data_IF_817705643914
#
_entry.id   IF_817705643914
#
_cell.length_a   1.000
_cell.length_b   1.000
_cell.length_c   1.000
_cell.angle_alpha   90.00
_cell.angle_beta   90.00
_cell.angle_gamma   90.00
#
_symmetry.space_group_name_H-M   'P 1'
#
loop_
_entity.id
_entity.type
_entity.pdbx_description
1 polymer ?
#
# COMPACT_ATOMS: atom_id res chain seq x y z
N UNK A 1 76.38 -21.53 -35.87
CA UNK A 1 75.81 -20.42 -35.42
C UNK A 1 74.56 -20.77 -36.18
N UNK A 2 73.35 -20.40 -35.77
CA UNK A 2 72.13 -20.05 -36.57
C UNK A 2 71.19 -19.61 -35.51
N UNK A 3 70.83 -18.56 -34.74
CA UNK A 3 70.57 -17.68 -34.15
C UNK A 3 68.80 -17.74 -34.82
N UNK A 4 68.07 -18.71 -33.64
CA UNK A 4 66.73 -18.37 -33.74
C UNK A 4 65.93 -17.19 -33.36
N UNK A 5 64.63 -16.32 -34.38
CA UNK A 5 64.40 -15.20 -34.41
C UNK A 5 63.54 -15.10 -32.80
N UNK A 6 63.95 -14.22 -31.86
CA UNK A 6 63.16 -13.29 -30.44
C UNK A 6 61.60 -13.16 -31.07
N UNK A 7 61.20 -13.16 -32.19
CA UNK A 7 59.92 -12.83 -32.52
C UNK A 7 58.74 -13.81 -32.51
N UNK A 8 59.28 -14.59 -32.01
CA UNK A 8 57.94 -16.25 -32.06
C UNK A 8 57.39 -15.96 -30.57
N UNK A 9 58.41 -15.51 -29.45
CA UNK A 9 58.20 -16.04 -28.02
C UNK A 9 57.30 -14.36 -27.71
N UNK A 10 57.53 -13.30 -28.73
CA UNK A 10 56.52 -11.81 -28.10
C UNK A 10 54.89 -12.32 -28.57
N UNK A 11 54.97 -13.18 -29.73
CA UNK A 11 53.72 -13.42 -30.10
C UNK A 11 52.75 -14.29 -29.08
N UNK A 12 53.32 -15.01 -29.15
CA UNK A 12 52.75 -16.02 -28.12
C UNK A 12 52.26 -15.29 -26.77
N UNK A 13 53.38 -14.39 -26.15
CA UNK A 13 52.84 -14.42 -24.87
C UNK A 13 52.07 -12.71 -25.04
N UNK A 14 51.89 -12.41 -26.45
CA UNK A 14 50.90 -11.47 -26.49
C UNK A 14 49.37 -11.78 -26.43
N UNK A 15 49.50 -13.27 -27.26
CA UNK A 15 48.09 -13.99 -27.58
C UNK A 15 47.47 -14.38 -26.32
N UNK A 16 48.14 -15.32 -25.39
CA UNK A 16 47.95 -15.19 -24.11
C UNK A 16 47.61 -14.35 -23.40
N UNK A 17 48.44 -13.05 -23.25
CA UNK A 17 47.74 -11.92 -22.36
C UNK A 17 46.52 -11.58 -22.89
N UNK A 18 45.87 -11.45 -24.60
CA UNK A 18 44.89 -11.14 -24.78
C UNK A 18 43.67 -11.75 -24.38
N UNK A 19 43.88 -13.66 -24.25
CA UNK A 19 43.20 -14.24 -23.86
C UNK A 19 42.69 -14.40 -22.24
N UNK A 20 43.31 -13.85 -22.08
CA UNK A 20 43.17 -13.67 -19.84
C UNK A 20 42.08 -12.31 -20.22
N UNK A 21 42.05 -11.51 -20.79
CA UNK A 21 41.08 -10.04 -20.68
C UNK A 21 39.79 -10.28 -20.87
N UNK A 22 39.59 -11.06 -21.71
CA UNK A 22 38.55 -11.40 -22.39
C UNK A 22 38.03 -12.98 -21.74
N UNK A 23 37.76 -13.04 -19.96
CA UNK A 23 37.12 -13.68 -19.46
C UNK A 23 35.69 -13.09 -19.62
N UNK A 24 34.71 -13.63 -20.68
CA UNK A 24 33.09 -13.19 -20.20
C UNK A 24 32.61 -13.06 -18.74
N UNK A 25 32.92 -11.83 -18.08
CA UNK A 25 32.24 -12.00 -16.80
C UNK A 25 30.83 -12.75 -16.96
N UNK A 26 30.27 -13.19 -15.76
CA UNK A 26 29.14 -13.45 -16.05
C UNK A 26 28.25 -12.91 -15.93
N UNK A 27 27.40 -12.15 -17.41
CA UNK A 27 26.48 -11.00 -17.43
C UNK A 27 25.42 -11.72 -16.66
N UNK A 28 25.37 -10.90 -15.92
CA UNK A 28 24.42 -10.74 -14.55
C UNK A 28 23.06 -10.58 -15.82
N UNK A 29 21.93 -11.38 -15.70
CA UNK A 29 20.96 -11.22 -17.05
C UNK A 29 20.36 -10.05 -17.01
N UNK A 30 20.90 -9.57 -17.92
CA UNK A 30 20.31 -8.27 -18.61
C UNK A 30 18.62 -8.30 -18.68
N UNK A 31 17.90 -7.44 -17.24
CA UNK A 31 16.78 -7.28 -17.51
C UNK A 31 16.27 -6.88 -18.65
N UNK A 32 15.40 -7.70 -19.54
CA UNK A 32 15.08 -7.58 -20.45
C UNK A 32 14.76 -5.70 -20.51
N UNK A 33 15.16 -4.34 -21.57
CA UNK A 33 15.21 -3.16 -21.34
C UNK A 33 13.75 -2.87 -21.49
N UNK A 34 12.52 -3.76 -22.41
CA UNK A 34 11.30 -3.56 -22.22
C UNK A 34 10.40 -4.11 -21.09
N UNK A 35 10.97 -5.01 -19.99
CA UNK A 35 9.92 -5.34 -19.05
C UNK A 35 10.41 -4.22 -17.86
N UNK A 36 9.32 -4.10 -17.73
CA UNK A 36 9.00 -3.27 -16.33
C UNK A 36 9.42 -4.01 -15.00
N UNK A 37 9.99 -3.23 -13.86
CA UNK A 37 10.49 -3.25 -13.02
C UNK A 37 10.08 -3.82 -11.69
N UNK A 38 9.36 -4.60 -12.06
CA UNK A 38 8.51 -5.79 -11.08
C UNK A 38 9.51 -5.85 -10.04
N UNK A 39 10.62 -6.53 -9.93
CA UNK A 39 11.55 -6.74 -9.15
C UNK A 39 11.53 -5.69 -7.77
N UNK A 40 11.36 -4.09 -8.25
CA UNK A 40 11.29 -3.33 -7.07
C UNK A 40 10.17 -3.59 -6.07
N UNK A 41 8.76 -4.51 -6.77
CA UNK A 41 7.78 -4.34 -5.59
C UNK A 41 7.95 -6.15 -4.64
N UNK A 42 8.86 -6.22 -4.63
CA UNK A 42 9.38 -7.83 -3.66
C UNK A 42 8.83 -7.54 -2.21
N UNK A 43 9.31 -6.53 -1.93
CA UNK A 43 8.34 -6.21 -0.35
C UNK A 43 6.93 -5.78 -0.26
N UNK A 44 6.32 -5.49 -1.38
CA UNK A 44 4.72 -4.92 -1.30
C UNK A 44 5.02 -4.25 -2.60
N UNK A 45 3.49 -4.25 -2.87
CA UNK A 45 2.97 -3.68 -4.18
C UNK A 45 1.47 -3.04 -3.91
N UNK A 46 0.78 -2.12 -3.87
CA UNK A 46 0.21 -1.49 -4.33
C UNK A 46 -0.85 -0.73 -5.52
N UNK A 47 -2.13 -0.09 -5.77
CA UNK A 47 -2.47 0.68 -6.95
C UNK A 47 -3.31 1.48 -5.87
N UNK A 48 -3.92 2.86 -6.62
CA UNK A 48 -4.61 3.52 -5.84
C UNK A 48 -6.09 3.87 -6.69
N UNK A 49 -6.86 4.78 -5.86
CA UNK A 49 -7.90 4.88 -6.45
C UNK A 49 -8.16 5.71 -7.17
N UNK A 50 -7.57 6.83 -7.08
CA UNK A 50 -7.33 7.95 -7.83
C UNK A 50 -6.19 8.32 -8.49
N UNK A 51 -5.93 8.57 -10.01
CA UNK A 51 -5.16 8.92 -10.60
C UNK A 51 -4.21 10.08 -9.88
N UNK A 52 -2.93 10.09 -10.13
CA UNK A 52 -2.04 11.24 -9.70
C UNK A 52 -1.11 11.46 -10.94
N UNK A 53 0.08 12.74 -10.75
CA UNK A 53 1.15 12.98 -10.97
C UNK A 53 2.48 12.85 -10.11
N UNK A 54 3.13 11.65 -10.34
CA UNK A 54 4.29 11.92 -9.32
C UNK A 54 5.33 13.30 -9.67
N UNK A 55 5.81 14.07 -8.60
CA UNK A 55 6.30 15.10 -8.29
C UNK A 55 8.05 14.91 -8.18
N UNK A 56 8.68 13.61 -7.81
CA UNK A 56 9.47 13.34 -7.39
C UNK A 56 9.75 11.40 -7.69
N UNK A 57 11.23 11.25 -8.52
CA UNK A 57 11.41 10.05 -9.07
C UNK A 57 11.33 9.92 -10.26
N UNK A 58 12.01 8.94 -10.83
CA UNK A 58 11.69 8.75 -12.66
C UNK A 58 11.20 7.32 -12.99
N UNK A 59 10.22 7.26 -13.09
CA UNK A 59 9.28 5.70 -14.34
C UNK A 59 9.99 5.38 -14.72
N UNK A 60 10.16 4.48 -14.94
CA UNK A 60 10.98 3.65 -16.11
C UNK A 60 10.64 3.71 -17.74
N UNK A 61 9.26 4.62 -17.72
CA UNK A 61 9.19 5.25 -19.22
C UNK A 61 9.09 6.55 -19.67
N UNK A 62 9.57 7.13 -18.43
CA UNK A 62 9.67 8.81 -18.03
C UNK A 62 8.41 9.66 -18.34
N UNK A 63 6.79 8.56 -18.01
CA UNK A 63 6.17 9.35 -17.82
C UNK A 63 5.37 9.61 -16.09
N UNK A 64 5.52 10.91 -15.99
CA UNK A 64 5.08 10.82 -14.14
C UNK A 64 3.87 11.11 -13.85
N UNK A 65 2.82 10.49 -15.09
CA UNK A 65 1.44 10.88 -14.68
C UNK A 65 1.26 8.77 -14.15
N UNK A 66 0.55 8.83 -13.27
CA UNK A 66 0.30 7.09 -12.47
C UNK A 66 -1.54 6.93 -12.60
N UNK A 67 -1.57 5.86 -13.32
CA UNK A 67 -2.79 5.71 -12.98
C UNK A 67 -3.70 4.85 -12.02
N UNK A 68 -4.32 5.19 -11.62
CA UNK A 68 -5.58 3.71 -11.03
C UNK A 68 -5.17 2.31 -11.24
N UNK A 69 -4.33 2.20 -12.22
CA UNK A 69 -4.38 0.75 -13.04
C UNK A 69 -2.70 0.67 -12.21
N UNK A 70 -2.14 1.21 -11.96
CA UNK A 70 -0.77 1.04 -11.87
C UNK A 70 0.02 0.38 -10.47
N UNK A 71 0.94 -0.40 -11.00
CA UNK A 71 1.62 -0.96 -9.88
C UNK A 71 2.80 -0.37 -9.33
N UNK A 72 2.56 -0.19 -7.86
CA UNK A 72 3.31 1.04 -7.18
C UNK A 72 4.21 0.11 -5.99
N UNK A 73 5.17 0.37 -5.41
CA UNK A 73 6.30 0.02 -4.88
C UNK A 73 5.71 0.65 -3.42
N UNK A 74 6.12 0.01 -2.15
CA UNK A 74 6.17 0.87 -0.95
C UNK A 74 7.15 1.52 -1.01
N UNK A 75 8.01 1.71 -1.66
CA UNK A 75 8.90 2.42 -2.00
C UNK A 75 9.43 3.87 -2.30
N UNK A 76 8.28 4.25 -3.26
CA UNK A 76 8.24 5.14 -4.58
C UNK A 76 8.70 4.48 -5.76
N UNK A 77 8.26 3.83 -6.03
CA UNK A 77 9.04 2.99 -7.26
C UNK A 77 7.59 2.73 -8.38
N UNK A 78 7.39 3.11 -10.04
CA UNK A 78 6.25 2.21 -10.62
C UNK A 78 7.23 1.32 -11.16
N UNK A 79 6.59 0.29 -10.67
CA UNK A 79 6.90 -1.40 -10.48
C UNK A 79 6.57 -1.92 -11.97
N UNK A 80 4.76 -1.64 -12.65
CA UNK A 80 4.48 -1.85 -13.47
C UNK A 80 3.55 -0.88 -14.10
N UNK A 81 2.95 -0.59 -15.47
CA UNK A 81 1.60 -0.04 -15.74
C UNK A 81 0.57 -1.01 -15.98
N UNK A 82 -0.74 -0.25 -16.29
CA UNK A 82 -2.22 -1.26 -16.47
C UNK A 82 -1.85 -1.74 -17.64
N UNK A 83 -0.98 -1.07 -18.48
CA UNK A 83 -0.71 -1.56 -20.00
C UNK A 83 0.01 -2.69 -20.22
N UNK A 84 1.07 -2.95 -19.22
CA UNK A 84 1.70 -3.93 -18.70
C UNK A 84 1.70 -5.15 -18.11
N UNK A 85 0.21 -5.14 -17.42
CA UNK A 85 -0.48 -6.46 -16.89
C UNK A 85 -1.59 -6.74 -18.27
N UNK A 86 -1.76 -5.84 -18.49
CA UNK A 86 -2.89 -6.20 -19.87
C UNK A 86 -2.51 -6.78 -21.04
N UNK A 87 -1.50 -6.65 -21.33
CA UNK A 87 -0.16 -6.92 -22.74
C UNK A 87 -0.90 -7.87 -23.18
N UNK A 88 -0.95 -9.24 -22.87
CA UNK A 88 -1.53 -10.79 -22.80
C UNK A 88 -2.80 -10.71 -23.55
N UNK A 89 -3.72 -9.96 -23.16
CA UNK A 89 -5.15 -9.53 -23.34
C UNK A 89 -4.94 -8.85 -24.64
N UNK A 90 -4.42 -7.71 -24.80
CA UNK A 90 -4.30 -7.18 -26.23
C UNK A 90 -4.25 -7.75 -27.46
N UNK A 91 -3.83 -8.77 -28.12
CA UNK A 91 -3.56 -9.57 -29.20
C UNK A 91 -3.34 -8.66 -30.53
N UNK A 92 -2.66 -7.58 -30.00
CA UNK A 92 -1.69 -6.18 -30.94
C UNK A 92 -3.42 -5.46 -31.32
N UNK A 93 -4.12 -5.39 -29.92
CA UNK A 93 -4.88 -3.60 -30.28
C UNK A 93 -4.75 -3.09 -29.08
N UNK A 94 -5.23 -1.68 -28.94
CA UNK A 94 -5.03 -0.79 -28.05
C UNK A 94 -6.19 -1.33 -26.85
N UNK A 95 -5.41 -1.52 -25.53
CA UNK A 95 -6.22 -1.99 -24.52
C UNK A 95 -6.00 -0.21 -23.81
N UNK A 96 -7.05 0.52 -23.33
CA UNK A 96 -6.78 1.78 -22.66
C UNK A 96 -6.21 1.50 -21.25
N UNK A 97 -6.18 2.42 -20.38
CA UNK A 97 -6.07 2.05 -18.93
C UNK A 97 -7.65 1.44 -18.42
N UNK A 98 -7.70 0.48 -17.64
CA UNK A 98 -8.86 -0.13 -17.42
C UNK A 98 -8.56 -0.23 -15.41
N UNK A 99 -7.85 0.62 -15.22
CA UNK A 99 -7.98 0.52 -13.63
C UNK A 99 -7.23 -0.52 -12.94
N UNK A 100 -7.31 -0.87 -11.56
CA UNK A 100 -7.07 -2.54 -10.89
C UNK A 100 -8.05 -2.09 -9.40
N UNK A 101 -8.55 -3.17 -9.50
CA UNK A 101 -9.19 -3.35 -8.12
C UNK A 101 -9.09 -4.43 -7.39
N UNK A 102 -7.90 -5.48 -7.84
CA UNK A 102 -7.57 -6.37 -7.05
C UNK A 102 -6.15 -6.26 -7.20
N UNK A 103 -4.94 -6.81 -6.66
CA UNK A 103 -3.42 -7.50 -7.09
C UNK A 103 -3.03 -8.00 -6.01
N UNK A 104 -2.69 -9.46 -6.53
CA UNK A 104 -1.58 -10.06 -6.10
C UNK A 104 -0.15 -10.58 -6.92
N UNK A 105 0.90 -10.59 -6.81
CA UNK A 105 2.39 -10.60 -7.31
C UNK A 105 2.60 -12.20 -6.44
N UNK A 106 2.46 -13.20 -7.81
CA UNK A 106 2.43 -14.49 -7.43
C UNK A 106 3.56 -14.79 -7.41
N UNK A 107 4.76 -14.53 -8.32
CA UNK A 107 5.97 -14.69 -8.91
C UNK A 107 6.98 -13.55 -9.76
N UNK A 108 7.86 -12.70 -9.05
CA UNK A 108 8.34 -11.87 -9.54
C UNK A 108 9.27 -12.03 -10.60
N UNK A 109 10.35 -13.21 -10.29
CA UNK A 109 11.26 -13.34 -11.66
C UNK A 109 10.39 -14.13 -12.66
N UNK A 110 9.31 -15.28 -12.66
CA UNK A 110 8.36 -15.28 -13.83
C UNK A 110 7.27 -14.07 -14.11
N UNK A 111 7.25 -13.51 -13.31
CA UNK A 111 6.33 -11.97 -13.42
C UNK A 111 4.44 -12.42 -13.43
N UNK A 112 4.10 -13.60 -12.78
CA UNK A 112 3.50 -13.70 -12.27
C UNK A 112 2.54 -13.30 -11.48
N UNK A 113 1.40 -12.41 -12.33
CA UNK A 113 0.73 -11.12 -11.50
C UNK A 113 -0.79 -12.34 -11.53
N UNK A 114 -1.53 -11.89 -10.45
CA UNK A 114 -3.26 -12.05 -10.48
C UNK A 114 -3.86 -10.69 -10.16
N UNK A 115 -4.47 -10.28 -10.87
CA UNK A 115 -5.16 -8.74 -10.77
C UNK A 115 -6.41 -8.98 -11.18
N UNK A 116 -7.61 -8.01 -10.78
CA UNK A 116 -8.69 -7.49 -11.53
C UNK A 116 -8.96 -6.22 -12.01
N UNK A 117 -9.60 -5.68 -13.14
CA UNK A 117 -9.84 -3.91 -13.49
C UNK A 117 -11.04 -3.50 -13.01
N UNK A 118 -11.13 -2.59 -12.90
CA UNK A 118 -12.52 -1.83 -12.76
C UNK A 118 -13.26 -1.53 -14.01
N UNK A 119 -12.71 -1.51 -15.15
CA UNK A 119 -13.52 -1.81 -16.22
C UNK A 119 -13.27 -2.75 -16.95
N UNK A 120 -14.14 -3.00 -17.70
CA UNK A 120 -14.91 -3.99 -18.93
C UNK A 120 -13.51 -4.05 -19.86
N UNK A 121 -13.30 -5.09 -20.55
CA UNK A 121 -12.55 -4.79 -21.51
C UNK A 121 -14.00 -4.63 -22.93
N UNK A 122 -13.05 -3.63 -23.67
CA UNK A 122 -13.88 -2.82 -24.50
C UNK A 122 -14.07 -4.11 -25.87
N UNK A 123 -13.53 -5.27 -25.98
CA UNK A 123 -13.78 -6.13 -26.75
C UNK A 123 -14.26 -7.62 -26.29
N UNK A 124 -14.80 -7.08 -24.73
CA UNK A 124 -15.91 -8.53 -23.71
C UNK A 124 -14.53 -9.40 -23.65
N UNK A 125 -13.23 -9.88 -23.48
CA UNK A 125 -12.28 -11.27 -23.85
C UNK A 125 -12.46 -10.87 -21.80
N UNK A 126 -13.04 -10.33 -21.31
CA UNK A 126 -13.27 -10.68 -20.14
C UNK A 126 -13.82 -9.13 -19.55
N UNK A 127 -14.24 -9.42 -18.46
CA UNK A 127 -15.64 -8.27 -17.75
C UNK A 127 -14.42 -7.47 -16.81
N UNK A 128 -15.09 -6.60 -15.94
CA UNK A 128 -15.01 -6.07 -14.71
C UNK A 128 -14.98 -7.06 -13.15
N UNK A 129 -13.82 -7.14 -12.68
CA UNK A 129 -14.26 -7.87 -11.22
C UNK A 129 -13.45 -9.43 -11.63
N UNK A 130 -13.48 -9.98 -13.36
CA UNK A 130 -12.81 -11.28 -13.27
C UNK A 130 -11.65 -11.11 -13.06
N UNK A 131 -11.04 -12.34 -12.79
CA UNK A 131 -9.57 -12.48 -11.53
C UNK A 131 -8.75 -13.02 -13.23
N UNK A 132 -8.08 -12.35 -13.33
CA UNK A 132 -7.15 -12.38 -14.59
C UNK A 132 -5.69 -12.92 -14.03
N UNK A 133 -4.91 -13.19 -14.89
CA UNK A 133 -3.63 -13.18 -14.89
C UNK A 133 -2.24 -12.42 -15.92
N UNK A 134 -1.57 -12.42 -15.51
CA UNK A 134 -0.35 -11.98 -16.79
C UNK A 134 -0.21 -13.00 -17.56
N UNK A 135 0.02 -14.28 -17.33
CA UNK A 135 0.15 -15.69 -18.20
C UNK A 135 -1.14 -16.02 -18.59
N UNK A 136 -2.23 -14.91 -19.01
CA UNK A 136 -3.13 -14.92 -20.33
C UNK A 136 -4.90 -15.87 -19.72
N UNK A 137 -4.80 -16.41 -17.91
CA UNK A 137 -5.89 -17.26 -17.74
C UNK A 137 -6.47 -16.05 -17.09
N UNK A 138 -7.81 -16.24 -17.64
CA UNK A 138 -9.02 -15.61 -16.85
C UNK A 138 -9.88 -16.50 -16.12
N UNK A 139 -10.30 -15.96 -14.81
CA UNK A 139 -11.52 -16.96 -13.73
C UNK A 139 -12.60 -15.87 -13.87
N UNK A 140 -13.46 -16.36 -14.35
CA UNK A 140 -15.01 -15.07 -14.53
C UNK A 140 -15.13 -14.74 -13.13
N UNK A 141 -15.43 -13.54 -12.12
CA UNK A 141 -16.47 -13.36 -11.34
C UNK A 141 -17.11 -14.52 -10.89
N UNK A 142 -17.89 -14.77 -11.59
CA UNK A 142 -18.99 -15.63 -11.13
C UNK A 142 -18.95 -16.94 -10.75
N UNK A 143 -17.41 -17.59 -11.11
CA UNK A 143 -16.67 -18.97 -11.14
C UNK A 143 -16.17 -18.54 -9.70
N UNK A 144 -15.81 -17.54 -9.19
CA UNK A 144 -15.13 -17.37 -7.63
C UNK A 144 -16.19 -17.09 -6.95
N UNK A 145 -17.73 -16.82 -7.60
CA UNK A 145 -18.90 -16.85 -6.36
C UNK A 145 -19.82 -17.92 -6.61
N UNK A 146 -19.49 -18.72 -7.40
CA UNK A 146 -20.41 -20.04 -8.01
C UNK A 146 -20.65 -20.60 -6.52
N UNK A 147 -19.65 -21.32 -6.06
CA UNK A 147 -19.37 -22.20 -4.85
C UNK A 147 -20.26 -21.91 -3.66
N UNK A 148 -20.93 -19.97 -3.33
CA UNK A 148 -21.44 -19.59 -2.72
C UNK A 148 -23.38 -19.25 -2.96
N UNK A 149 -23.51 -19.99 -4.66
CA UNK A 149 -24.48 -20.09 -5.04
C UNK A 149 -24.61 -18.58 -5.68
N UNK A 150 -24.01 -17.89 -5.82
CA UNK A 150 -24.10 -16.52 -6.51
C UNK A 150 -23.39 -16.49 -7.85
N UNK A 151 -24.58 -16.22 -9.16
CA UNK A 151 -23.81 -16.38 -10.61
C UNK A 151 -23.67 -14.94 -11.25
N UNK A 152 -24.05 -14.19 -10.88
CA UNK A 152 -23.57 -12.82 -11.18
C UNK A 152 -22.09 -12.26 -10.99
N UNK A 153 -21.90 -11.31 -11.64
CA UNK A 153 -20.78 -10.97 -11.56
C UNK A 153 -21.04 -9.85 -10.69
N UNK A 154 -20.08 -9.22 -9.47
CA UNK A 154 -20.58 -8.95 -8.80
C UNK A 154 -18.67 -7.69 -8.51
N UNK A 155 -18.19 -8.02 -9.54
CA UNK A 155 -16.96 -7.04 -9.26
C UNK A 155 -15.71 -7.61 -7.91
N UNK A 156 -14.72 -7.18 -8.08
CA UNK A 156 -13.91 -7.91 -7.46
C UNK A 156 -12.46 -7.37 -6.38
N UNK A 157 -12.63 -6.93 -5.46
CA UNK A 157 -11.72 -5.80 -4.71
C UNK A 157 -10.68 -6.70 -4.07
N UNK A 158 -10.21 -7.60 -3.62
CA UNK A 158 -9.36 -8.23 -3.35
C UNK A 158 -9.32 -9.54 -3.73
N UNK A 159 -8.00 -9.46 -3.68
CA UNK A 159 -7.65 -11.12 -3.92
C UNK A 159 -5.99 -11.34 -3.20
N UNK A 160 -6.19 -12.96 -2.76
CA UNK A 160 -4.97 -13.37 -1.90
C UNK A 160 -4.94 -15.21 -1.91
N UNK A 161 -4.01 -15.41 -2.69
CA UNK A 161 -3.91 -17.12 -2.96
C UNK A 161 -2.89 -17.30 -1.61
N UNK A 162 -3.95 -18.67 -0.86
CA UNK A 162 -3.94 -18.89 -0.20
C UNK A 162 -3.10 -20.55 0.32
N UNK A 163 -1.43 -20.80 0.67
CA UNK A 163 -1.09 -21.97 0.45
C UNK A 163 0.40 -21.71 0.06
N UNK A 164 1.09 -23.14 -0.22
CA UNK A 164 2.75 -22.96 -0.29
C UNK A 164 3.47 -22.30 -1.55
N UNK A 165 3.70 -21.70 -1.99
CA UNK A 165 4.62 -21.07 -3.39
C UNK A 165 4.26 -21.99 -4.24
N UNK A 166 4.89 -23.15 -4.33
CA UNK A 166 5.00 -23.87 -5.92
C UNK A 166 3.63 -24.52 -5.88
N UNK A 167 2.79 -24.85 -4.98
CA UNK A 167 1.42 -25.35 -5.20
C UNK A 167 0.36 -24.34 -5.75
N UNK A 168 0.45 -22.86 -5.10
CA UNK A 168 -0.06 -21.54 -5.97
C UNK A 168 0.39 -21.62 -7.37
N UNK A 169 1.86 -21.73 -7.49
CA UNK A 169 2.75 -21.69 -8.52
C UNK A 169 2.19 -23.01 -9.52
N UNK A 170 1.78 -24.02 -9.27
CA UNK A 170 1.10 -25.49 -10.03
C UNK A 170 -0.21 -24.77 -10.37
N UNK A 171 -1.07 -24.23 -9.31
CA UNK A 171 -2.46 -23.90 -9.60
C UNK A 171 -2.60 -23.21 -11.32
N UNK A 172 -1.49 -22.02 -10.56
CA UNK A 172 -1.77 -21.45 -11.93
C UNK A 172 -1.14 -21.54 -13.21
N UNK A 173 -0.37 -22.80 -13.38
CA UNK A 173 0.16 -23.43 -14.62
C UNK A 173 -0.61 -23.85 -15.18
N UNK A 174 -1.37 -24.99 -14.35
CA UNK A 174 -2.52 -25.71 -14.84
C UNK A 174 -4.04 -24.56 -15.38
N UNK A 175 -3.93 -23.62 -15.13
CA UNK A 175 -5.10 -22.42 -15.47
C UNK A 175 -4.62 -21.87 -17.09
N UNK A 176 -3.25 -21.73 -17.48
CA UNK A 176 -3.30 -22.15 -18.59
C UNK A 176 -3.48 -22.39 -19.87
N UNK A 177 -3.80 -23.43 -19.47
CA UNK A 177 -4.53 -24.73 -20.67
C UNK A 177 -6.11 -24.81 -20.62
N UNK A 178 -6.95 -23.76 -19.42
CA UNK A 178 -8.27 -23.78 -19.35
C UNK A 178 -8.87 -22.70 -19.97
N UNK A 179 -9.56 -22.56 -20.94
CA UNK A 179 -10.24 -21.65 -21.35
C UNK A 179 -11.41 -20.89 -20.68
N UNK A 180 -11.66 -19.20 -20.61
CA UNK A 180 -12.45 -18.72 -19.26
C UNK A 180 -14.09 -19.32 -19.31
N UNK A 181 -14.60 -19.54 -20.84
CA UNK A 181 -16.07 -20.38 -20.65
C UNK A 181 -15.93 -21.90 -20.03
N UNK A 182 -14.70 -22.49 -19.94
CA UNK A 182 -14.67 -24.06 -19.49
C UNK A 182 -15.22 -23.49 -17.85
N UNK A 183 -14.39 -22.66 -16.98
CA UNK A 183 -15.28 -22.30 -15.72
C UNK A 183 -16.80 -21.78 -15.58
N UNK A 184 -17.74 -21.45 -16.24
CA UNK A 184 -18.95 -21.12 -16.36
C UNK A 184 -19.71 -22.50 -16.76
N UNK A 185 -18.83 -23.45 -17.61
CA UNK A 185 -19.62 -24.49 -18.33
C UNK A 185 -19.66 -25.48 -16.73
N UNK A 186 -18.45 -25.83 -16.12
CA UNK A 186 -18.45 -26.47 -15.24
C UNK A 186 -18.40 -25.42 -13.44
N UNK A 187 -19.20 -25.68 -12.89
CA UNK A 187 -19.47 -24.67 -11.62
C UNK A 187 -18.50 -25.27 -10.71
N UNK A 188 -17.68 -26.59 -11.10
CA UNK A 188 -17.19 -26.82 -9.48
C UNK A 188 -15.44 -27.16 -9.80
N UNK A 189 -15.18 -26.83 -11.09
CA UNK A 189 -13.88 -26.62 -12.05
C UNK A 189 -13.06 -26.29 -11.17
N UNK A 190 -13.35 -24.94 -10.75
CA UNK A 190 -12.23 -24.10 -9.95
C UNK A 190 -11.88 -25.16 -8.59
N UNK A 191 -12.98 -24.67 -8.19
CA UNK A 191 -13.11 -25.93 -6.26
C UNK A 191 -12.23 -26.97 -6.55
N UNK A 192 -12.22 -27.69 -7.68
CA UNK A 192 -11.43 -28.93 -7.57
C UNK A 192 -9.94 -28.69 -7.68
N UNK A 193 -9.63 -27.76 -8.75
CA UNK A 193 -8.17 -27.57 -8.65
C UNK A 193 -7.62 -26.61 -7.61
N UNK A 194 -8.43 -26.33 -6.80
CA UNK A 194 -7.65 -25.67 -5.81
C UNK A 194 -7.68 -27.02 -4.22
N UNK A 195 -8.43 -27.48 -4.55
CA UNK A 195 -8.55 -29.14 -3.93
C UNK A 195 -7.00 -29.76 -3.95
N UNK A 196 -6.98 -30.42 -5.44
CA UNK A 196 -5.97 -30.79 -6.46
C UNK A 196 -5.13 -30.77 -6.12
N UNK A 197 -4.70 -29.25 -5.81
CA UNK A 197 -3.27 -28.44 -5.79
C UNK A 197 -2.84 -27.69 -4.20
N UNK A 198 -3.66 -28.29 -3.09
CA UNK A 198 -4.12 -27.59 -1.89
C UNK A 198 -3.69 -25.92 -1.31
N UNK A 199 -4.36 -25.28 -2.33
CA UNK A 199 -4.49 -23.91 -2.55
C UNK A 199 -5.88 -23.51 -2.03
N UNK A 200 -6.32 -22.02 -2.12
CA UNK A 200 -7.52 -21.47 -1.58
C UNK A 200 -7.28 -19.99 -2.97
N UNK A 201 -8.24 -19.77 -2.82
CA UNK A 201 -8.46 -17.76 -2.79
C UNK A 201 -9.34 -17.15 -2.19
N UNK A 202 -8.91 -16.28 -1.56
CA UNK A 202 -9.76 -15.64 -0.42
C UNK A 202 -9.83 -14.32 -1.41
N UNK A 203 -10.78 -13.78 -1.11
CA UNK A 203 -11.36 -12.65 -2.48
C UNK A 203 -12.63 -11.85 -1.30
N UNK A 204 -12.58 -10.36 -1.81
CA UNK A 204 -13.82 -9.47 -1.11
C UNK A 204 -14.51 -9.10 -2.76
N UNK A 205 -15.45 -8.39 -2.65
CA UNK A 205 -16.64 -8.20 -3.92
C UNK A 205 -17.28 -6.94 -3.42
N UNK A 206 -17.29 -5.81 -4.59
CA UNK A 206 -17.91 -4.29 -4.67
C UNK A 206 -19.67 -4.57 -4.31
N UNK A 207 -19.89 -6.26 -4.27
CA UNK A 207 -21.69 -6.05 -4.39
C UNK A 207 -21.34 -7.14 -3.15
N UNK A 208 -22.55 -5.90 -2.18
CA UNK A 208 -23.62 -7.00 -1.52
C UNK A 208 -24.99 -8.18 -1.81
N UNK A 209 -25.05 -9.02 -1.54
CA UNK A 209 -25.92 -10.25 -2.39
C UNK A 209 -26.75 -10.16 -0.57
N UNK A 210 -28.16 -10.56 -1.17
CA UNK A 210 -29.12 -11.19 -0.09
C UNK A 210 -30.15 -10.02 0.08
N UNK A 211 -31.36 -9.83 0.65
CA UNK A 211 -32.13 -9.01 1.16
C UNK A 211 -30.94 -8.27 2.58
N UNK A 212 -31.88 -6.81 2.54
CA UNK A 212 -31.19 -6.04 4.00
C UNK A 212 -30.82 -6.84 5.08
N UNK A 213 -32.57 -7.03 5.33
CA UNK A 213 -32.64 -7.43 6.83
C UNK A 213 -31.97 -8.78 7.24
N UNK A 214 -30.98 -9.65 6.29
CA UNK A 214 -30.08 -10.87 6.69
C UNK A 214 -29.36 -10.83 4.95
N UNK A 215 -28.10 -10.46 5.31
CA UNK A 215 -27.48 -10.38 3.54
C UNK A 215 -26.83 -11.79 4.09
N UNK A 216 -26.41 -11.93 2.70
CA UNK A 216 -25.56 -13.02 2.69
C UNK A 216 -23.81 -13.29 2.74
N UNK A 217 -24.02 -12.38 1.70
CA UNK A 217 -22.34 -11.78 1.76
C UNK A 217 -22.44 -10.37 1.28
N UNK A 218 -21.52 -9.58 2.37
CA UNK A 218 -21.80 -8.12 2.58
C UNK A 218 -20.16 -7.47 1.28
N UNK A 219 -20.21 -6.60 0.72
CA UNK A 219 -19.16 -6.34 0.01
C UNK A 219 -17.98 -6.64 0.83
N UNK A 220 -17.89 -5.85 2.06
CA UNK A 220 -16.35 -6.13 3.20
C UNK A 220 -16.44 -7.64 3.66
N UNK A 221 -17.03 -8.07 2.45
CA UNK A 221 -16.70 -9.53 3.39
C UNK A 221 -15.60 -10.56 2.35
N UNK A 222 -14.41 -11.16 3.40
CA UNK A 222 -13.49 -11.77 2.98
C UNK A 222 -14.02 -13.47 2.59
N UNK A 223 -14.04 -13.60 1.33
CA UNK A 223 -14.83 -15.18 0.89
C UNK A 223 -13.97 -16.09 0.75
N UNK A 224 -13.75 -17.79 1.19
CA UNK A 224 -13.04 -18.55 0.51
C UNK A 224 -13.55 -19.38 -1.12
N UNK A 225 -12.99 -19.30 -2.07
CA UNK A 225 -13.54 -20.16 -2.62
C UNK A 225 -13.31 -21.47 -2.73
N UNK A 226 -12.80 -21.93 -2.06
CA UNK A 226 -12.33 -23.67 -2.15
C UNK A 226 -13.33 -24.30 -0.49
N UNK A 227 -13.81 -23.52 -0.29
CA UNK A 227 -14.36 -23.76 1.57
C UNK A 227 -15.75 -22.87 1.19
N UNK A 228 -16.19 -22.24 0.61
CA UNK A 228 -17.13 -21.68 0.19
C UNK A 228 -17.98 -20.93 1.74
N UNK A 229 -17.21 -20.38 2.38
CA UNK A 229 -17.61 -19.34 3.72
C UNK A 229 -16.60 -17.98 3.53
N UNK A 230 -17.33 -17.18 4.32
CA UNK A 230 -16.76 -16.25 4.99
C UNK A 230 -15.77 -16.44 5.73
N UNK A 231 -14.20 -16.29 5.42
CA UNK A 231 -13.09 -16.37 6.01
C UNK A 231 -13.18 -15.27 7.31
N UNK A 232 -13.64 -13.87 6.89
CA UNK A 232 -14.01 -12.83 8.23
C UNK A 232 -14.76 -12.15 7.28
N UNK A 233 -15.71 -11.77 7.97
CA UNK A 233 -16.74 -10.57 7.88
C UNK A 233 -16.27 -8.99 8.04
N UNK A 234 -17.63 -8.27 7.55
CA UNK A 234 -16.92 -6.88 8.12
C UNK A 234 -16.86 -6.32 9.31
N UNK A 235 -17.77 -7.25 10.39
CA UNK A 235 -17.70 -7.44 11.85
C UNK A 235 -16.73 -8.21 12.35
N UNK A 236 -15.77 -9.05 11.63
CA UNK A 236 -14.71 -9.61 12.28
C UNK A 236 -13.32 -9.00 11.91
N UNK A 237 -13.23 -8.03 10.78
CA UNK A 237 -12.59 -7.32 10.54
C UNK A 237 -12.34 -5.87 11.26
N UNK A 238 -13.18 -5.24 12.02
CA UNK A 238 -13.25 -3.85 12.23
C UNK A 238 -13.53 -4.14 13.52
N UNK A 239 -13.15 -3.28 14.38
CA UNK A 239 -13.41 -3.13 16.27
C UNK A 239 -14.76 -2.45 16.50
N UNK A 240 -15.12 -3.52 17.86
CA UNK A 240 -16.71 -3.14 18.15
C UNK A 240 -17.01 -1.32 18.12
N UNK A 241 -15.87 -0.63 18.41
CA UNK A 241 -16.31 0.69 18.22
C UNK A 241 -16.64 1.26 16.83
N UNK A 242 -16.29 0.90 15.81
CA UNK A 242 -16.66 0.65 14.56
C UNK A 242 -18.27 -0.05 14.43
N UNK A 243 -18.84 0.44 13.58
CA UNK A 243 -20.64 0.21 13.06
C UNK A 243 -20.11 -0.51 12.00
N UNK A 244 -19.41 -1.58 11.91
CA UNK A 244 -18.97 -2.32 10.65
C UNK A 244 -19.71 -3.87 10.40
N UNK A 245 -20.36 -4.20 10.11
CA UNK A 245 -21.32 -5.06 9.73
C UNK A 245 -23.06 -5.10 9.32
N UNK A 246 -23.46 -5.89 8.72
CA UNK A 246 -25.25 -5.16 8.43
C UNK A 246 -25.80 -6.40 8.82
N UNK A 247 -26.91 -6.57 9.15
CA UNK A 247 -27.65 -5.26 9.39
C UNK A 247 -27.03 -4.87 11.08
N UNK A 248 -26.31 -5.53 12.03
CA UNK A 248 -26.56 -5.39 13.29
C UNK A 248 -25.11 -4.77 13.55
N UNK A 249 -24.48 -4.05 13.09
CA UNK A 249 -23.35 -3.33 13.02
C UNK A 249 -24.15 -1.46 13.17
N UNK A 250 -24.45 -1.41 11.35
CA UNK A 250 -25.36 -0.87 10.68
C UNK A 250 -24.60 -0.37 9.18
N UNK A 251 -22.92 -0.51 8.88
CA UNK A 251 -22.63 -0.24 7.79
C UNK A 251 -21.93 -1.17 7.41
N UNK A 252 -22.06 -1.05 6.04
CA UNK A 252 -20.84 -2.28 5.22
C UNK A 252 -20.03 -1.32 4.77
N UNK A 253 -18.77 -1.45 4.80
CA UNK A 253 -17.53 -0.48 4.52
C UNK A 253 -16.80 -1.18 3.21
N UNK A 254 -17.15 -2.27 2.92
CA UNK A 254 -16.71 -2.74 1.83
C UNK A 254 -15.20 -2.74 2.22
N UNK A 255 -14.48 -3.86 0.73
CA UNK A 255 -12.82 -3.79 0.94
C UNK A 255 -12.52 -3.87 -0.03
N UNK A 256 -10.99 -2.92 -0.10
CA UNK A 256 -10.88 -2.65 -1.41
C UNK A 256 -9.54 -2.87 -1.98
N UNK A 257 -8.79 -3.62 -0.46
CA UNK A 257 -7.77 -4.15 -0.54
C UNK A 257 -7.00 -5.25 0.50
N UNK A 258 -6.84 -6.16 0.19
CA UNK A 258 -6.58 -7.44 0.87
C UNK A 258 -5.07 -7.73 0.42
N UNK A 259 -4.23 -8.21 1.66
CA UNK A 259 -3.48 -8.74 1.58
C UNK A 259 -3.21 -10.04 2.62
N UNK A 260 -2.91 -11.25 2.85
CA UNK A 260 -2.01 -12.09 3.76
C UNK A 260 -1.12 -12.54 3.72
N UNK A 261 0.18 -13.27 4.89
CA UNK A 261 0.82 -13.81 4.26
C UNK A 261 0.29 -15.48 3.51
N UNK A 262 1.10 -15.98 2.69
CA UNK A 262 0.53 -17.18 2.10
C UNK A 262 1.15 -18.81 3.12
N UNK A 263 0.36 -18.80 4.44
CA UNK A 263 1.06 -19.76 4.95
C UNK A 263 -0.03 -20.61 4.36
N UNK A 264 0.04 -22.15 5.05
CA UNK A 264 -0.82 -23.63 4.78
C UNK A 264 -1.74 -23.56 5.53
N UNK A 265 -2.20 -22.49 6.85
CA UNK A 265 -2.92 -22.71 7.90
C UNK A 265 -3.62 -21.20 7.99
N UNK A 266 -4.93 -21.75 8.14
CA UNK A 266 -6.31 -20.37 7.65
C UNK A 266 -5.84 -19.46 8.82
N UNK A 267 -5.79 -19.94 10.20
CA UNK A 267 -5.42 -19.31 11.28
C UNK A 267 -4.31 -18.28 11.20
N UNK A 268 -3.14 -18.54 10.76
CA UNK A 268 -1.98 -18.29 10.87
C UNK A 268 -2.24 -17.36 9.28
N UNK A 269 -3.07 -17.46 8.53
CA UNK A 269 -3.14 -16.18 7.21
C UNK A 269 -4.20 -15.06 7.92
N UNK A 270 -4.99 -15.56 8.74
CA UNK A 270 -5.59 -14.48 9.45
C UNK A 270 -4.97 -13.78 10.40
N UNK A 271 -4.18 -14.01 10.79
CA UNK A 271 -3.55 -13.07 12.16
C UNK A 271 -2.15 -12.19 10.87
N UNK A 272 -2.36 -12.99 9.80
CA UNK A 272 -0.87 -11.78 8.84
C UNK A 272 -2.29 -11.05 8.41
N UNK A 273 -3.80 -10.98 7.59
CA UNK A 273 -3.96 -10.30 6.86
C UNK A 273 -4.28 -8.71 7.09
N UNK A 274 -4.20 -7.82 6.19
CA UNK A 274 -4.21 -6.96 6.27
C UNK A 274 -5.29 -6.30 5.25
N UNK A 275 -5.65 -4.90 5.33
CA UNK A 275 -6.64 -4.58 4.24
C UNK A 275 -6.96 -3.51 4.10
N UNK A 276 -8.10 -3.23 3.14
CA UNK A 276 -8.38 -1.23 2.55
C UNK A 276 -9.60 -1.52 3.16
N UNK A 277 -10.38 -0.48 3.03
CA UNK A 277 -12.26 -0.51 2.80
C UNK A 277 -12.39 0.66 1.88
N UNK A 278 -13.76 0.48 1.36
CA UNK A 278 -14.12 1.54 0.39
C UNK A 278 -14.73 2.59 0.94
N UNK A 279 -14.63 3.16 2.52
CA UNK A 279 -15.26 4.09 2.93
C UNK A 279 -14.70 4.61 4.11
N UNK A 280 -13.84 5.54 4.24
CA UNK A 280 -13.67 5.96 5.54
C UNK A 280 -14.47 5.97 6.79
N UNK A 281 -13.54 6.19 8.32
CA UNK A 281 -14.53 6.34 9.42
C UNK A 281 -13.97 7.42 10.20
N UNK A 282 -14.42 8.48 10.48
CA UNK A 282 -14.24 9.59 11.58
C UNK A 282 -13.99 9.42 12.73
N UNK A 283 -14.62 7.89 13.51
CA UNK A 283 -14.53 7.95 14.59
C UNK A 283 -13.25 7.20 15.28
N UNK A 284 -13.41 6.37 16.16
CA UNK A 284 -12.13 5.68 17.09
C UNK A 284 -12.38 3.92 16.85
N UNK A 285 -10.95 3.84 16.18
CA UNK A 285 -10.32 4.34 15.85
C UNK A 285 -10.76 5.21 14.62
N UNK A 286 -10.27 6.15 13.92
CA UNK A 286 -10.39 6.68 12.69
C UNK A 286 -9.63 6.04 11.67
N UNK A 287 -9.98 6.23 10.33
CA UNK A 287 -9.14 5.68 9.47
C UNK A 287 -10.04 5.87 7.70
N UNK A 288 -9.00 6.22 6.77
CA UNK A 288 -9.45 6.82 5.51
C UNK A 288 -9.35 5.30 4.79
N UNK A 289 -10.24 5.20 3.13
CA UNK A 289 -10.14 4.14 2.46
C UNK A 289 -9.05 3.75 1.64
N UNK A 290 -7.88 4.68 1.73
CA UNK A 290 -6.63 4.21 1.53
C UNK A 290 -5.85 4.00 2.81
N UNK A 291 -6.52 3.42 3.67
CA UNK A 291 -5.25 2.93 4.69
C UNK A 291 -4.94 1.88 5.05
N UNK A 292 -3.78 1.39 5.32
CA UNK A 292 -3.79 -0.08 5.73
C UNK A 292 -4.27 -0.73 6.84
N UNK A 293 -4.71 -1.36 7.08
CA UNK A 293 -5.43 -1.71 8.62
C UNK A 293 -4.87 -3.28 9.22
N UNK A 294 -5.26 -3.49 10.09
CA UNK A 294 -5.39 -5.22 10.54
C UNK A 294 -6.30 -5.39 11.14
N UNK A 295 -6.85 -6.43 11.30
CA UNK A 295 -8.09 -7.07 11.94
C UNK A 295 -7.80 -6.34 13.42
N UNK A 296 -9.66 -5.92 13.89
CA UNK A 296 -9.85 -5.58 15.43
C UNK A 296 -8.83 -3.74 15.32
N UNK A 297 -8.62 -3.47 14.08
CA UNK A 297 -8.89 -1.46 13.70
C UNK A 297 -7.43 -1.26 14.22
N UNK A 298 -6.37 -2.03 14.31
CA UNK A 298 -4.90 -1.35 13.95
C UNK A 298 -4.90 -0.69 12.39
N UNK A 299 -4.36 0.95 12.61
CA UNK A 299 -3.85 1.29 11.33
C UNK A 299 -3.02 1.24 11.43
N UNK A 300 -2.20 0.49 10.33
CA UNK A 300 -0.50 -0.41 9.41
C UNK A 300 -0.16 1.01 9.60
N UNK A 301 -0.47 1.34 8.09
CA UNK A 301 -0.22 2.82 7.59
C UNK A 301 -1.31 3.49 6.72
N UNK A 302 -0.61 4.58 7.19
CA UNK A 302 -1.88 5.74 6.33
C UNK A 302 -1.79 5.74 4.72
N UNK A 303 -2.86 6.08 4.03
CA UNK A 303 -2.41 6.43 2.65
C UNK A 303 -1.85 7.76 2.52
N UNK A 304 -1.72 8.48 3.17
CA UNK A 304 -0.50 9.85 2.99
C UNK A 304 0.85 9.17 3.35
N UNK A 305 1.27 8.12 3.94
CA UNK A 305 2.72 7.68 4.14
C UNK A 305 2.94 6.65 3.18
N UNK A 306 2.17 5.75 2.76
CA UNK A 306 2.24 5.05 1.47
C UNK A 306 1.89 5.70 -0.07
N UNK A 307 1.53 6.91 0.19
CA UNK A 307 1.88 7.62 -1.64
C UNK A 307 3.31 8.94 -0.92
N UNK A 308 3.36 8.92 0.01
CA UNK A 308 4.35 10.40 0.14
C UNK A 308 6.01 10.38 -0.50
N UNK A 309 6.37 8.87 -0.60
CA UNK A 309 7.41 8.49 -2.05
C UNK A 309 7.16 9.09 -3.04
N UNK A 310 5.69 9.38 -3.69
CA UNK A 310 5.68 9.51 -4.79
C UNK A 310 5.53 11.11 -4.95
N UNK A 311 5.83 12.06 -3.93
CA UNK A 311 5.18 13.59 -3.99
C UNK A 311 4.07 13.94 -4.74
N UNK A 312 2.63 12.59 -4.34
CA UNK A 312 1.36 13.29 -5.11
C UNK A 312 0.92 15.10 -4.88
N UNK A 313 0.56 15.88 -5.70
CA UNK A 313 -0.26 16.80 -5.86
C UNK A 313 -1.74 16.65 -4.79
N UNK A 314 -2.08 15.23 -4.56
CA UNK A 314 -3.07 15.18 -3.72
C UNK A 314 -2.60 14.89 -2.34
N UNK A 315 -3.15 14.87 -1.34
CA UNK A 315 -3.09 14.18 0.12
C UNK A 315 -4.09 12.95 0.06
N UNK A 316 -5.08 12.32 -0.80
CA UNK A 316 -5.66 11.13 -0.80
C UNK A 316 -6.18 10.35 -1.89
N UNK A 317 -5.80 9.63 -1.83
CA UNK A 317 -5.28 8.29 -3.61
C UNK A 317 -6.30 7.33 -3.24
N UNK A 318 -7.08 7.11 -1.87
CA UNK A 318 -7.94 5.55 -2.22
C UNK A 318 -6.44 4.65 -2.03
N UNK A 319 -6.96 3.04 -1.90
CA UNK A 319 -6.07 1.87 -1.88
C UNK A 319 -7.37 0.95 -2.77
N UNK A 320 -6.98 0.58 -4.22
CA UNK A 320 -7.60 -0.34 -4.97
C UNK A 320 -7.11 -1.60 -5.26
N UNK A 321 -5.43 -1.64 -4.53
CA UNK A 321 -5.05 -2.58 -4.58
C UNK A 321 -3.99 -2.73 -3.62
N UNK A 322 -3.87 -3.98 -2.55
CA UNK A 322 -2.58 -4.41 -2.16
C UNK A 322 -2.10 -6.47 -2.59
N UNK A 323 -1.09 -6.38 -2.24
CA UNK A 323 0.14 -7.32 -2.55
C UNK A 323 1.36 -7.31 -1.86
N UNK A 324 1.75 -8.06 -0.72
CA UNK A 324 3.00 -7.86 -0.03
C UNK A 324 3.41 -9.71 0.40
N UNK A 325 4.53 -9.81 0.68
CA UNK A 325 5.51 -10.57 0.87
C UNK A 325 5.39 -11.09 1.93
N UNK A 326 5.69 -10.09 3.26
CA UNK A 326 5.98 -9.89 4.20
C UNK A 326 4.45 -9.22 5.10
N UNK A 327 4.88 -9.49 5.89
CA UNK A 327 3.76 -8.45 7.19
C UNK A 327 3.85 -7.51 6.73
N UNK A 328 3.30 -6.32 6.26
CA UNK A 328 3.66 -4.88 6.15
C UNK A 328 4.41 -4.23 7.02
N UNK A 329 5.34 -4.88 7.69
CA UNK A 329 6.72 -3.29 8.31
C UNK A 329 6.90 -3.19 6.87
N UNK A 330 6.60 -2.16 6.60
CA UNK A 330 7.41 -0.64 6.24
C UNK A 330 8.43 -0.85 7.15
N UNK A 331 9.45 -1.65 6.29
CA UNK A 331 10.83 -2.18 7.27
C UNK A 331 10.88 -0.51 7.83
N UNK A 332 10.59 -0.14 9.27
CA UNK A 332 11.10 0.77 9.90
C UNK A 332 11.21 2.09 9.59
N UNK A 333 9.79 2.86 8.99
CA UNK A 333 9.94 3.82 7.85
C UNK A 333 10.86 4.65 8.66
N UNK A 334 11.52 5.78 8.53
CA UNK A 334 12.78 6.63 8.59
C UNK A 334 12.48 7.31 9.69
N UNK A 335 12.58 7.63 11.14
CA UNK A 335 12.30 8.06 11.83
C UNK A 335 11.42 9.72 11.53
N UNK A 336 10.29 10.51 10.91
CA UNK A 336 9.72 11.38 10.59
C UNK A 336 8.67 11.87 11.06
N UNK A 337 9.03 13.18 11.02
CA UNK A 337 7.73 13.64 11.15
C UNK A 337 6.60 14.35 10.43
N UNK A 338 5.71 13.11 11.17
CA UNK A 338 4.07 13.41 10.24
C UNK A 338 3.12 14.34 10.58
N UNK A 339 3.04 15.10 11.45
CA UNK A 339 2.43 15.89 11.95
C UNK A 339 2.88 17.54 12.86
N UNK A 340 2.94 18.75 12.49
CA UNK A 340 2.90 19.83 13.39
C UNK A 340 2.45 20.60 14.09
N UNK A 341 1.51 20.81 15.23
CA UNK A 341 0.24 21.77 15.53
C UNK A 341 -1.26 20.62 14.78
N UNK A 342 -1.19 19.60 14.68
CA UNK A 342 -1.78 18.68 14.22
C UNK A 342 -2.54 18.92 12.91
N UNK A 343 -1.45 19.02 12.06
CA UNK A 343 -1.17 19.61 10.61
C UNK A 343 -0.33 18.32 10.52
N UNK A 344 -0.55 17.91 9.04
CA UNK A 344 0.40 17.34 8.21
C UNK A 344 1.77 17.77 7.65
N UNK A 345 2.58 17.05 7.93
CA UNK A 345 3.66 17.62 7.55
C UNK A 345 4.14 17.98 5.80
N UNK A 346 3.12 17.38 4.71
CA UNK A 346 2.71 17.44 3.51
C UNK A 346 1.89 18.75 3.72
N UNK A 347 0.92 19.40 4.35
CA UNK A 347 0.22 20.56 4.06
C UNK A 347 1.39 21.97 4.79
N UNK A 348 2.29 21.60 4.89
CA UNK A 348 3.14 22.93 5.31
C UNK A 348 4.18 22.80 4.41
N UNK A 349 4.36 22.30 3.76
CA UNK A 349 5.81 21.95 3.02
C UNK A 349 5.52 22.52 1.76
N UNK A 350 5.05 23.74 1.03
CA UNK A 350 4.71 23.89 -0.05
C UNK A 350 3.79 23.26 -0.67
N UNK A 351 2.75 22.67 0.53
CA UNK A 351 1.15 22.21 -0.35
C UNK A 351 0.39 23.37 -0.73
N UNK A 352 -0.46 23.33 -1.98
CA UNK A 352 -1.85 24.18 -2.55
C UNK A 352 -2.63 23.71 -1.55
N UNK A 353 -3.00 25.13 -1.77
CA UNK A 353 -4.24 25.48 -0.11
C UNK A 353 -5.11 25.81 -1.21
N UNK A 354 -6.49 24.83 -0.78
CA UNK A 354 -8.12 25.47 -0.96
C UNK A 354 -8.49 26.53 -0.36
N UNK A 355 -8.77 27.56 -1.26
CA UNK A 355 -9.01 28.75 -0.68
C UNK A 355 -10.49 28.90 0.37
N UNK A 356 -10.01 29.01 1.38
CA UNK A 356 -10.83 29.04 2.59
C UNK A 356 -10.27 28.75 4.15
N UNK A 357 -8.86 27.45 3.87
CA UNK A 357 -8.85 26.67 5.13
C UNK A 357 -7.92 27.33 5.37
N UNK A 358 -7.23 28.68 5.71
CA UNK A 358 -5.74 29.16 6.09
C UNK A 358 -4.71 28.30 5.48
N UNK A 359 -3.46 29.32 5.22
CA UNK A 359 -2.27 29.17 4.36
C UNK A 359 -1.07 28.20 5.42
N UNK A 360 -0.52 27.35 5.16
CA UNK A 360 0.29 26.59 5.74
C UNK A 360 0.25 25.95 7.39
N UNK A 361 0.84 26.51 8.00
CA UNK A 361 1.17 26.37 9.66
C UNK A 361 -0.30 27.07 10.05
N UNK A 362 -0.73 27.85 9.94
CA UNK A 362 -1.93 28.93 10.39
C UNK A 362 -3.32 28.17 10.11
N UNK A 363 -4.03 27.95 10.81
CA UNK A 363 -5.49 27.14 11.22
C UNK A 363 -6.59 28.17 10.39
N UNK A 364 -7.35 27.27 9.67
CA UNK A 364 -8.67 28.22 9.08
C UNK A 364 -9.56 29.34 10.52
N UNK A 365 -9.75 30.51 9.44
CA UNK A 365 -10.57 30.72 10.80
C UNK A 365 -10.40 31.96 12.02
N UNK A 366 -8.84 31.86 11.93
CA UNK A 366 -8.41 32.59 13.01
C UNK A 366 -7.74 34.19 12.37
N UNK A 367 -8.59 34.36 11.54
CA UNK A 367 -8.80 35.65 11.59
C UNK A 367 -9.87 37.10 11.86
N UNK A 368 -8.94 37.39 13.41
CA UNK A 368 -9.61 38.42 13.95
C UNK A 368 -9.97 39.30 13.31
N UNK A 369 -11.03 39.41 12.43
CA UNK A 369 -11.43 41.18 11.93
C UNK A 369 -10.56 42.16 12.75
N UNK A 370 -9.98 42.86 12.51
CA UNK A 370 -8.67 44.02 13.36
C UNK A 370 -10.02 44.88 14.63
N UNK A 371 -9.58 44.31 15.61
CA UNK A 371 -10.28 45.68 16.82
C UNK A 371 -9.91 46.80 16.35
N UNK A 372 -10.73 47.35 16.18
CA UNK A 372 -10.99 49.04 15.74
C UNK A 372 -10.38 50.03 16.59
N UNK A 373 -9.57 49.53 17.27
CA UNK A 373 -8.58 50.58 18.17
C UNK A 373 -6.96 51.08 18.27
N UNK A 374 -6.56 50.35 16.89
CA UNK A 374 -5.45 50.59 16.60
C UNK A 374 -4.08 49.93 17.17
N UNK A 375 -4.32 49.24 18.15
CA UNK A 375 -3.38 48.52 19.11
C UNK A 375 -2.50 47.87 17.84
N UNK A 376 -0.93 47.72 18.40
CA UNK A 376 -0.12 47.43 16.90
C UNK A 376 -0.66 45.43 17.59
N UNK A 377 -0.52 45.09 16.39
CA UNK A 377 -1.02 43.27 16.21
C UNK A 377 0.45 43.08 16.56
N UNK A 378 0.59 42.07 18.00
CA UNK A 378 1.98 41.37 18.30
C UNK A 378 1.78 39.83 17.27
N UNK A 379 2.94 40.10 16.44
CA UNK A 379 2.84 39.20 15.15
C UNK A 379 2.14 37.61 15.41
N UNK A 380 1.42 37.03 15.05
CA UNK A 380 0.66 35.71 15.31
C UNK A 380 1.80 34.41 15.26
N UNK A 381 2.38 33.88 16.45
CA UNK A 381 2.95 32.65 16.04
C UNK A 381 1.69 31.70 15.92
N UNK A 382 2.11 30.57 14.24
CA UNK A 382 1.20 29.90 14.09
C UNK A 382 0.78 28.85 14.60
N UNK A 383 1.22 28.53 15.82
CA UNK A 383 1.42 27.43 16.78
C UNK A 383 1.18 28.11 18.31
N UNK A 384 1.17 28.93 18.20
CA UNK A 384 0.90 29.34 19.72
C UNK A 384 2.70 29.25 20.66
N UNK A 385 2.34 29.41 22.07
CA UNK A 385 3.66 28.80 22.81
C UNK A 385 3.98 27.68 23.03
N UNK A 386 3.37 26.40 22.68
CA UNK A 386 3.41 25.11 22.75
C UNK A 386 2.81 23.91 21.48
N UNK A 387 3.91 23.87 20.72
CA UNK A 387 3.95 22.84 19.19
C UNK A 387 3.79 21.38 19.62
N UNK A 388 2.35 20.37 19.15
CA UNK A 388 2.59 19.07 19.28
C UNK A 388 3.33 19.24 18.44
N UNK A 389 4.15 17.64 18.12
CA UNK A 389 4.72 17.09 17.09
C UNK A 389 4.55 15.85 17.34
N UNK A 390 3.99 15.24 16.03
CA UNK A 390 3.34 13.81 16.08
C UNK A 390 4.77 13.31 14.25
N UNK A 391 5.33 11.77 15.35
CA UNK A 391 5.82 11.53 14.03
C UNK A 391 5.87 9.69 14.22
N UNK A 392 6.37 9.07 13.51
CA UNK A 392 6.51 7.34 13.25
C UNK A 392 7.88 7.12 13.88
N UNK A 393 8.24 6.57 14.52
CA UNK A 393 9.15 5.77 14.93
C UNK A 393 9.94 4.95 14.56
N UNK A 394 11.00 4.30 14.60
CA UNK A 394 11.31 2.51 14.13
C UNK A 394 10.75 1.65 15.26
N UNK A 395 10.43 0.72 14.85
CA UNK A 395 10.36 -0.85 16.43
C UNK A 395 11.20 -0.96 16.82
N UNK A 396 12.23 -0.67 16.65
CA UNK A 396 13.62 -1.08 17.80
C UNK A 396 14.14 0.41 18.12
N UNK A 397 13.70 1.87 18.21
CA UNK A 397 14.11 2.76 18.65
C UNK A 397 13.90 2.54 19.55
N UNK A 398 15.40 2.54 20.64
CA UNK A 398 15.51 2.68 22.19
C UNK A 398 14.93 4.24 22.87
N UNK A 399 15.72 4.98 22.20
CA UNK A 399 15.95 6.56 22.31
C UNK A 399 15.69 7.48 20.58
N UNK A 400 15.16 8.84 20.80
CA UNK A 400 14.79 9.08 19.82
C UNK A 400 14.55 11.08 20.14
N UNK A 401 14.92 11.69 19.60
CA UNK A 401 15.04 13.42 19.86
C UNK A 401 14.26 13.87 18.49
N UNK A 402 13.68 15.32 19.09
CA UNK A 402 13.25 16.46 17.68
C UNK A 402 14.10 17.34 17.68
N UNK A 403 14.63 17.63 16.59
CA UNK A 403 15.64 18.50 16.07
C UNK A 403 15.33 19.58 15.55
N UNK A 404 16.01 20.98 15.49
CA UNK A 404 15.22 21.69 14.51
C UNK A 404 16.52 22.69 13.75
N UNK A 405 16.78 23.02 12.54
CA UNK A 405 17.60 24.13 11.86
C UNK A 405 17.18 25.51 11.63
N UNK A 406 18.16 26.45 11.80
CA UNK A 406 18.01 27.36 11.07
C UNK A 406 18.21 27.52 9.68
N UNK A 407 16.91 27.88 8.72
CA UNK A 407 17.46 27.69 7.35
C UNK A 407 18.52 27.88 6.90
N UNK A 408 19.18 29.20 7.20
CA UNK A 408 20.11 30.25 7.03
C UNK A 408 21.49 29.39 7.18
N UNK A 409 21.29 28.53 8.38
CA UNK A 409 23.00 28.22 8.87
C UNK A 409 22.67 26.66 8.46
N UNK A 410 22.12 26.06 8.66
CA UNK A 410 21.74 24.83 8.18
C UNK A 410 22.33 23.52 9.25
N UNK A 411 22.76 24.16 10.43
CA UNK A 411 23.31 24.00 11.42
C UNK A 411 21.73 22.84 12.53
N UNK A 412 22.22 21.62 12.72
CA UNK A 412 21.13 21.50 13.81
C UNK A 412 21.02 21.67 15.41
N UNK A 413 20.33 22.67 15.87
CA UNK A 413 20.07 22.86 17.03
C UNK A 413 19.58 22.32 18.20
N UNK A 414 20.10 21.73 19.02
CA UNK A 414 19.31 21.09 19.71
C UNK A 414 18.03 22.27 20.29
N UNK A 415 16.70 21.52 20.41
CA UNK A 415 15.38 22.40 20.86
C UNK A 415 15.60 23.30 22.57
N UNK A 416 15.94 24.39 22.89
CA UNK A 416 16.07 25.04 24.27
C UNK A 416 14.60 25.40 24.44
N UNK A 417 13.83 24.06 24.67
CA UNK A 417 12.70 24.03 25.25
C UNK A 417 12.19 23.09 26.37
N UNK A 418 11.84 23.29 27.55
CA UNK A 418 11.40 22.07 28.67
C UNK A 418 10.24 21.59 27.85
N UNK A 419 10.53 20.13 27.08
CA UNK A 419 9.10 19.23 26.86
C UNK A 419 8.45 18.73 27.76
N UNK A 420 6.97 19.06 27.53
CA UNK A 420 6.06 18.00 28.02
C UNK A 420 5.42 17.62 27.21
N UNK A 421 5.06 15.99 27.48
CA UNK A 421 3.95 15.40 26.85
C UNK A 421 2.63 15.81 27.55
N UNK A 422 1.66 16.01 26.48
CA UNK A 422 0.21 16.53 27.10
C UNK A 422 -0.34 14.76 27.08
N UNK A 423 -1.07 14.33 27.78
CA UNK A 423 -1.58 13.65 28.76
C UNK A 423 -3.18 13.75 27.79
N UNK A 424 -3.63 13.29 26.46
CA UNK A 424 -4.81 13.99 25.95
C UNK A 424 -6.42 13.52 26.89
N UNK A 425 -6.85 14.07 27.49
CA UNK A 425 -7.86 14.72 28.07
C UNK A 425 -9.11 14.08 27.72
N UNK A 426 -9.16 14.17 26.48
CA UNK A 426 -10.46 13.88 25.76
C UNK A 426 -11.12 14.95 25.04
N UNK A 427 -10.81 16.38 25.49
CA UNK A 427 -11.47 17.67 25.19
C UNK A 427 -11.02 18.26 23.91
N UNK A 428 -11.89 18.03 22.72
CA UNK A 428 -11.58 18.46 21.80
C UNK A 428 -11.97 19.86 21.53
N UNK A 429 -11.82 20.76 21.91
CA UNK A 429 -12.39 22.37 22.09
C UNK A 429 -11.45 23.01 22.89
N UNK A 430 -10.57 22.66 23.83
CA UNK A 430 -9.53 23.08 24.67
C UNK A 430 -8.10 22.11 24.87
N UNK A 431 -7.34 22.04 23.94
CA UNK A 431 -6.32 21.31 23.76
C UNK A 431 -5.12 21.97 24.81
N UNK A 432 -5.30 22.69 25.51
CA UNK A 432 -4.48 23.41 26.43
C UNK A 432 -4.91 22.75 28.17
N UNK A 433 -5.85 21.89 28.09
CA UNK A 433 -6.45 21.42 29.80
C UNK A 433 -5.61 20.13 30.27
N UNK A 434 -4.58 20.94 31.00
CA UNK A 434 -3.21 20.17 30.96
C UNK A 434 -3.22 19.53 32.16
N UNK A 435 -3.29 18.39 32.21
CA UNK A 435 -2.46 17.77 33.16
C UNK A 435 -1.21 17.34 32.33
N UNK A 436 -0.20 18.17 32.65
CA UNK A 436 1.39 18.16 32.82
C UNK A 436 2.44 16.73 33.22
N UNK A 437 2.78 15.96 32.70
CA UNK A 437 3.58 14.78 33.39
C UNK A 437 4.59 15.53 33.05
N UNK A 438 6.03 15.86 33.91
CA UNK A 438 7.13 16.33 33.31
C UNK A 438 7.62 15.16 32.90
N UNK A 439 8.12 14.96 31.88
CA UNK A 439 8.92 14.14 31.11
C UNK A 439 10.21 14.28 31.43
N UNK A 440 10.95 13.42 32.31
CA UNK A 440 12.53 13.63 32.20
C UNK A 440 13.09 12.87 31.21
N UNK A 441 13.90 13.88 30.70
CA UNK A 441 14.67 13.18 29.57
C UNK A 441 15.13 11.43 30.18
N UNK A 442 15.46 10.85 29.22
CA UNK A 442 15.86 9.46 29.65
C UNK A 442 17.35 9.38 30.88
N UNK A 443 17.45 10.23 31.29
CA UNK A 443 18.86 10.74 32.19
C UNK A 443 19.63 11.54 31.38
N UNK A 444 19.76 11.92 30.16
CA UNK A 444 20.60 12.46 29.12
C UNK A 444 20.46 14.06 29.34
N UNK A 445 21.36 14.43 29.25
CA UNK A 445 21.54 16.39 28.95
C UNK A 445 20.97 16.71 27.77
N UNK A 446 21.18 15.98 26.87
CA UNK A 446 21.33 16.42 25.09
C UNK A 446 19.91 16.01 24.69
N UNK A 447 18.82 16.16 25.18
CA UNK A 447 17.30 16.43 24.62
C UNK A 447 16.58 14.71 24.07
N UNK A 448 17.21 13.64 25.02
CA UNK A 448 16.71 12.10 24.23
C UNK A 448 15.85 11.90 25.14
N UNK A 449 14.95 11.49 24.20
CA UNK A 449 13.56 10.50 24.47
C UNK A 449 13.33 9.26 24.77
N UNK A 450 12.67 8.32 25.78
CA UNK A 450 12.87 6.76 25.81
C UNK A 450 11.16 6.43 24.67
N UNK A 451 12.17 6.15 23.66
CA UNK A 451 10.75 5.25 22.85
C UNK A 451 9.64 4.11 22.83
N UNK A 452 10.35 3.39 24.29
CA UNK A 452 9.41 2.59 24.56
C UNK A 452 8.38 3.32 25.74
N UNK A 453 8.76 4.11 26.49
CA UNK A 453 7.61 5.63 27.12
C UNK A 453 7.07 5.88 26.14
N UNK A 454 7.27 6.20 24.67
CA UNK A 454 6.44 7.10 23.96
C UNK A 454 5.50 6.47 23.54
N UNK A 455 5.50 4.35 22.74
CA UNK A 455 4.76 3.85 22.79
C UNK A 455 3.56 3.38 23.33
N UNK A 456 3.92 3.44 24.72
CA UNK A 456 3.05 3.42 26.02
C UNK A 456 1.37 4.42 25.60
N UNK A 457 2.07 5.88 25.45
CA UNK A 457 1.06 7.18 25.59
C UNK A 457 0.79 7.08 24.02
N UNK A 458 0.38 6.58 23.12
CA UNK A 458 0.08 7.03 21.88
C UNK A 458 -1.24 5.97 22.06
N UNK A 459 -2.35 7.05 22.68
CA UNK A 459 -4.08 6.58 22.08
C UNK A 459 -4.51 7.67 22.34
#
# INVERSE_FOLDING_TARGET
MYTTPRTINLLIIVTLLLLTVFRPQPVAAQDDPNAYPLGRCQEGAFSTEEDFVMQEGEPYDGNPYISDGDVLSLNGVLCARNHDLLATFAAGRYIPDLGLDALEIIDIPDRIIAFSTELDDPAKKFDSGDLLFTTGAVIPNAALLNPCGVKQNLGLDGVQFIGERDRVRKFVDTLANIPRDAFLEDPNLLVNLLKETETDIWFSTEGTVGPLEKPQILDGDLLSVRTASIVAGNEDLLPNTVPAGLPDRGVDFGLDAVMALRPTDEERAKATLRFSTEILFAGEPAFTDGDILAINGGVVTTNSVLVAPFLPAADFLGLDALSARVPTQIENPDPMITHIGGRGVGDIHEGVVATGTGTGAYPAGTYQQGLSDGTPQLPYHPFGSYIPIDGILQTDTTEFRVMYANVADGVPHPIQTTWKINVWTGNIYDPCDDSTVTWGNSGSPDGWFDATQYAAYRF
#
